data_IF_169976848259
#
_entry.id   IF_169976848259
#
_cell.length_a   1.000
_cell.length_b   1.000
_cell.length_c   1.000
_cell.angle_alpha   90.00
_cell.angle_beta   90.00
_cell.angle_gamma   90.00
#
_symmetry.space_group_name_H-M   'P 1'
#
loop_
_entity.id
_entity.type
_entity.pdbx_description
1 polymer ?
#
# COMPACT_ATOMS: atom_id res chain seq x y z
N UNK A 1 -1.34 17.41 15.70
CA UNK A 1 -0.08 17.67 15.68
C UNK A 1 0.89 17.04 15.88
N UNK A 2 1.98 16.74 15.53
CA UNK A 2 3.08 16.03 15.42
C UNK A 2 4.70 17.22 15.79
N UNK A 3 5.06 16.64 17.00
CA UNK A 3 5.87 17.46 17.73
C UNK A 3 5.49 18.89 17.82
N UNK A 4 4.19 19.60 18.15
CA UNK A 4 4.20 20.87 18.43
C UNK A 4 3.53 21.68 16.74
N UNK A 5 3.58 20.87 15.81
CA UNK A 5 3.17 21.27 13.99
C UNK A 5 2.19 21.32 13.78
N UNK A 6 1.47 22.03 13.33
CA UNK A 6 -0.11 21.21 12.25
C UNK A 6 0.62 19.95 11.48
N UNK A 7 -0.28 19.11 11.22
CA UNK A 7 -0.70 17.97 10.19
C UNK A 7 -0.86 18.54 9.12
N UNK A 8 -0.52 17.62 8.00
CA UNK A 8 -0.68 17.68 6.65
C UNK A 8 -0.82 16.06 6.35
N UNK A 9 -1.65 16.06 5.55
CA UNK A 9 -2.01 14.33 5.30
C UNK A 9 -1.33 14.11 3.14
N UNK A 10 -0.61 12.90 3.51
CA UNK A 10 -0.18 12.69 1.71
C UNK A 10 -1.34 11.31 1.76
N UNK A 11 -2.03 11.68 0.51
CA UNK A 11 -2.50 9.75 0.05
C UNK A 11 -2.41 10.23 -1.47
N UNK A 12 -2.50 8.88 -1.82
CA UNK A 12 -2.46 8.68 -3.08
C UNK A 12 -3.61 9.18 -4.01
N UNK A 13 -3.18 9.54 -4.99
CA UNK A 13 -4.70 10.30 -6.05
C UNK A 13 -5.20 8.36 -6.68
N UNK A 14 -6.11 8.30 -6.71
CA UNK A 14 -6.32 7.19 -7.38
C UNK A 14 -5.86 5.78 -7.73
N UNK A 15 -5.20 5.38 -6.61
CA UNK A 15 -4.02 4.22 -6.69
C UNK A 15 -4.83 2.80 -7.77
N UNK A 16 -5.63 2.85 -6.63
CA UNK A 16 -6.48 1.26 -7.45
C UNK A 16 -6.95 0.95 -9.01
N UNK A 17 -6.89 2.47 -9.72
CA UNK A 17 -7.27 2.63 -10.63
C UNK A 17 -5.75 2.42 -11.47
N UNK A 18 -4.76 2.70 -10.81
CA UNK A 18 -3.58 3.57 -11.44
C UNK A 18 -2.78 1.72 -11.51
N UNK A 19 -2.73 1.14 -10.15
CA UNK A 19 -2.37 -0.08 -10.28
C UNK A 19 -3.30 -1.03 -11.23
N UNK A 20 -4.34 -1.08 -11.72
CA UNK A 20 -5.18 -1.53 -12.19
C UNK A 20 -4.73 -1.43 -13.58
N UNK A 21 -4.82 -0.30 -14.28
CA UNK A 21 -3.28 -0.17 -15.62
C UNK A 21 -2.29 -0.91 -15.34
N UNK A 22 -1.32 -0.56 -14.82
CA UNK A 22 -0.31 -1.42 -14.54
C UNK A 22 -0.54 -3.18 -15.05
N UNK A 23 -1.05 -3.50 -13.85
CA UNK A 23 -1.56 -5.12 -14.41
C UNK A 23 -2.17 -5.48 -15.49
N UNK A 24 -2.94 -4.47 -16.10
CA UNK A 24 -3.04 -5.06 -17.60
C UNK A 24 -1.94 -4.25 -18.48
N UNK A 25 -0.84 -3.87 -18.14
CA UNK A 25 -0.09 -3.43 -19.17
C UNK A 25 -0.81 -2.39 -19.81
N UNK A 26 -1.72 -1.56 -19.41
CA UNK A 26 -2.15 -0.76 -20.47
C UNK A 26 -1.64 1.01 -20.37
N UNK A 27 -1.42 1.60 -20.90
CA UNK A 27 -1.37 2.97 -20.72
C UNK A 27 -2.56 3.94 -19.86
N UNK A 28 -1.83 4.69 -19.31
CA UNK A 28 -2.93 4.93 -18.17
C UNK A 28 -3.44 6.68 -18.67
N UNK A 29 -4.97 7.28 -19.08
CA UNK A 29 -5.70 7.85 -19.51
C UNK A 29 -5.21 9.35 -19.02
N UNK A 30 -4.53 10.28 -19.49
CA UNK A 30 -4.65 11.67 -18.84
C UNK A 30 -5.64 12.14 -17.87
N UNK A 31 -5.14 13.04 -17.11
CA UNK A 31 -6.10 13.49 -16.19
C UNK A 31 -6.80 12.53 -15.08
N UNK A 32 -7.99 12.97 -14.27
CA UNK A 32 -8.60 12.03 -13.56
C UNK A 32 -9.34 11.23 -14.19
N UNK A 33 -8.82 10.08 -13.44
CA UNK A 33 -9.35 8.74 -13.98
C UNK A 33 -11.17 8.20 -14.03
N UNK A 34 -11.82 8.95 -12.55
CA UNK A 34 -12.71 8.93 -12.35
C UNK A 34 -14.15 9.61 -13.06
N UNK A 35 -13.05 10.26 -13.84
CA UNK A 35 -13.88 11.51 -15.15
C UNK A 35 -14.46 10.86 -16.36
N UNK A 36 -14.92 10.05 -16.33
CA UNK A 36 -15.87 9.08 -17.19
C UNK A 36 -16.71 9.69 -18.02
N UNK A 37 -16.69 9.54 -19.10
CA UNK A 37 -17.75 10.70 -20.64
C UNK A 37 -19.27 10.18 -20.02
N UNK A 38 -20.42 11.10 -19.56
CA UNK A 38 -21.17 11.21 -19.48
C UNK A 38 -21.90 10.76 -18.34
N UNK A 39 -20.76 10.89 -17.21
CA UNK A 39 -21.03 10.56 -15.54
C UNK A 39 -20.21 11.47 -15.38
N UNK A 40 -19.82 13.08 -15.91
CA UNK A 40 -18.71 13.91 -15.05
C UNK A 40 -19.52 14.64 -14.12
N UNK A 41 -20.98 14.53 -14.04
CA UNK A 41 -21.63 14.99 -12.61
C UNK A 41 -21.73 14.34 -11.19
N UNK A 42 -21.41 12.94 -11.47
CA UNK A 42 -21.56 12.01 -10.58
C UNK A 42 -20.20 11.64 -10.06
N UNK A 43 -18.85 11.87 -10.16
CA UNK A 43 -17.76 11.36 -10.16
C UNK A 43 -17.34 10.70 -8.66
N UNK A 44 -18.01 11.23 -7.50
CA UNK A 44 -18.05 10.69 -6.30
C UNK A 44 -18.47 9.03 -6.51
N UNK A 45 -19.95 9.20 -7.30
CA UNK A 45 -20.59 7.36 -7.44
C UNK A 45 -19.84 7.09 -8.47
N UNK A 46 -19.23 7.31 -9.10
CA UNK A 46 -18.35 6.80 -9.94
C UNK A 46 -17.40 5.71 -9.66
N UNK A 47 -16.69 6.64 -8.74
CA UNK A 47 -15.37 6.24 -7.83
C UNK A 47 -15.74 4.80 -7.40
N UNK A 48 -17.00 5.70 -6.25
CA UNK A 48 -17.59 3.79 -5.07
C UNK A 48 -18.22 2.63 -6.76
N UNK A 49 -18.86 3.49 -7.69
CA UNK A 49 -19.21 1.91 -8.62
C UNK A 49 -18.01 0.73 -9.36
N UNK A 50 -16.94 1.87 -9.05
CA UNK A 50 -15.62 1.68 -9.82
C UNK A 50 -15.14 0.52 -8.87
N UNK A 51 -14.48 0.95 -7.42
CA UNK A 51 -14.40 0.50 -6.85
C UNK A 51 -14.98 -0.80 -6.04
N UNK A 52 -16.47 -0.67 -5.88
CA UNK A 52 -17.34 -1.73 -5.82
C UNK A 52 -16.80 -3.00 -6.85
N UNK A 53 -16.78 -2.48 -8.36
CA UNK A 53 -16.39 -3.34 -9.47
C UNK A 53 -15.12 -4.56 -9.17
N UNK A 54 -13.93 -3.73 -8.55
CA UNK A 54 -12.60 -3.93 -8.32
C UNK A 54 -12.63 -4.42 -7.45
N UNK A 55 -13.30 -4.97 -6.24
CA UNK A 55 -12.86 -5.50 -4.77
C UNK A 55 -14.19 -6.79 -5.13
N UNK A 56 -15.09 -6.37 -6.51
CA UNK A 56 -16.26 -7.73 -6.07
C UNK A 56 -15.55 -9.14 -6.94
N UNK A 57 -16.00 -10.34 -5.97
CA UNK A 57 -15.57 -11.76 -7.12
C UNK A 57 -16.88 -11.56 -8.17
N UNK A 58 -17.46 -11.24 -8.48
CA UNK A 58 -18.29 -11.21 -9.63
C UNK A 58 -19.07 -10.05 -9.95
N UNK A 59 -19.48 -9.94 -11.16
CA UNK A 59 -20.23 -8.99 -11.76
C UNK A 59 -21.55 -8.78 -11.60
N UNK A 60 -21.47 -7.05 -10.72
CA UNK A 60 -22.99 -6.39 -10.39
C UNK A 60 -23.71 -6.37 -11.79
N UNK A 61 -24.79 -7.02 -11.28
CA UNK A 61 -26.60 -6.81 -12.00
C UNK A 61 -26.92 -5.79 -11.89
N UNK A 62 -26.71 -5.26 -10.21
CA UNK A 62 -27.79 -4.13 -9.64
C UNK A 62 -26.57 -3.31 -9.04
N UNK A 63 -26.67 -1.78 -8.78
CA UNK A 63 -26.33 -0.86 -8.40
C UNK A 63 -25.53 -1.40 -7.38
N UNK A 64 -24.22 -1.41 -6.58
CA UNK A 64 -23.55 -2.10 -5.43
C UNK A 64 -24.35 -0.72 -4.38
N UNK A 65 -24.21 -1.69 -3.58
CA UNK A 65 -24.79 -0.69 -2.16
C UNK A 65 -24.21 0.42 -1.60
N UNK A 66 -25.01 1.51 -1.70
CA UNK A 66 -24.73 3.09 -1.21
C UNK A 66 -23.80 3.28 -2.37
N UNK A 67 -23.82 2.82 -3.76
CA UNK A 67 -22.98 3.77 -4.91
C UNK A 67 -24.05 4.66 -5.60
N UNK A 68 -25.49 4.41 -5.63
CA UNK A 68 -26.22 5.47 -6.31
C UNK A 68 -26.15 7.07 -6.24
N UNK A 69 -25.79 7.12 -4.89
CA UNK A 69 -26.29 8.54 -4.46
C UNK A 69 -26.73 9.27 -5.08
N UNK A 70 -26.51 10.54 -6.02
CA UNK A 70 -27.34 11.52 -6.83
C UNK A 70 -27.62 10.68 -8.04
N UNK A 71 -27.42 10.12 -8.45
CA UNK A 71 -27.78 9.06 -10.11
C UNK A 71 -29.37 9.36 -10.17
N UNK A 72 -29.37 9.58 -11.25
CA UNK A 72 -31.52 9.41 -11.28
C UNK A 72 -31.65 8.38 -10.56
N UNK A 73 -32.87 8.53 -10.53
CA UNK A 73 -33.26 7.12 -10.07
C UNK A 73 -34.20 6.55 -11.27
N UNK A 74 -34.23 6.81 -12.23
CA UNK A 74 -35.05 5.93 -13.42
C UNK A 74 -33.35 5.30 -14.15
N UNK A 75 -32.38 5.43 -13.74
CA UNK A 75 -31.35 4.79 -15.00
C UNK A 75 -31.17 3.36 -13.92
N UNK A 76 -30.72 2.20 -14.59
CA UNK A 76 -30.29 1.46 -14.33
C UNK A 76 -28.97 0.83 -14.47
N UNK A 77 -28.35 -0.03 -13.68
CA UNK A 77 -27.26 -0.24 -13.36
C UNK A 77 -26.50 -0.74 -14.47
N UNK A 78 -26.81 -0.84 -15.69
CA UNK A 78 -26.30 -1.30 -16.90
C UNK A 78 -25.72 -0.24 -17.74
N UNK A 79 -26.11 1.01 -17.07
CA UNK A 79 -26.61 2.44 -18.13
C UNK A 79 -24.36 2.93 -17.51
N UNK A 80 -24.25 3.45 -16.09
CA UNK A 80 -22.95 3.38 -15.84
C UNK A 80 -22.04 2.40 -16.21
N UNK A 81 -22.50 1.58 -15.90
CA UNK A 81 -21.52 0.26 -16.40
C UNK A 81 -20.73 0.04 -17.61
N UNK A 82 -21.70 0.64 -18.22
CA UNK A 82 -21.39 0.31 -20.26
C UNK A 82 -20.66 1.59 -20.39
N UNK A 83 -20.90 2.64 -19.69
CA UNK A 83 -20.21 4.03 -19.60
C UNK A 83 -18.61 3.89 -19.32
N UNK A 84 -18.52 3.27 -17.99
CA UNK A 84 -17.78 2.96 -17.73
C UNK A 84 -16.34 1.89 -18.37
N UNK A 85 -17.63 1.14 -18.71
CA UNK A 85 -16.71 -0.23 -19.06
C UNK A 85 -16.33 0.00 -20.76
N UNK A 86 -16.44 1.14 -21.37
CA UNK A 86 -16.50 1.96 -22.81
C UNK A 86 -14.91 2.59 -22.17
N UNK A 87 -15.18 3.02 -21.40
CA UNK A 87 -14.31 4.18 -21.18
C UNK A 87 -12.78 3.87 -20.46
N UNK A 88 -12.82 2.81 -19.97
CA UNK A 88 -11.79 1.63 -18.56
C UNK A 88 -11.57 0.42 -19.76
N UNK A 89 -12.24 0.61 -20.97
CA UNK A 89 -12.20 -0.92 -21.71
C UNK A 89 -10.91 -1.75 -21.76
N UNK A 90 -9.30 -1.17 -21.48
CA UNK A 90 -8.46 -2.36 -20.79
C UNK A 90 -8.86 -3.24 -19.40
N UNK A 91 -9.66 -2.09 -18.45
CA UNK A 91 -9.78 -3.09 -17.12
C UNK A 91 -10.82 -3.58 -16.85
N UNK A 92 -11.39 -4.01 -18.18
CA UNK A 92 -12.87 -4.81 -18.38
C UNK A 92 -12.40 -6.48 -17.51
N UNK A 93 -11.75 -6.83 -18.19
CA UNK A 93 -11.31 -7.87 -17.82
C UNK A 93 -11.25 -8.06 -15.69
N UNK A 94 -10.53 -6.94 -15.38
CA UNK A 94 -10.33 -7.19 -13.44
C UNK A 94 -11.90 -6.90 -13.05
N UNK A 95 -12.99 -6.51 -13.55
CA UNK A 95 -13.86 -6.02 -13.05
C UNK A 95 -14.91 -7.57 -12.96
N UNK A 96 -15.32 -7.64 -11.10
CA UNK A 96 -15.48 -9.08 -10.44
C UNK A 96 -14.30 -10.06 -11.05
N UNK A 97 -13.10 -9.52 -10.81
CA UNK A 97 -12.33 -10.46 -10.32
C UNK A 97 -11.64 -10.80 -8.97
N UNK A 98 -11.96 -9.37 -8.60
CA UNK A 98 -11.49 -9.61 -6.76
C UNK A 98 -10.33 -8.83 -6.24
N UNK A 99 -9.41 -7.74 -7.93
CA UNK A 99 -8.57 -7.21 -8.20
C UNK A 99 -8.20 -6.43 -6.99
N UNK A 100 -8.79 -5.53 -6.69
CA UNK A 100 -8.83 -4.62 -5.45
C UNK A 100 -8.46 -5.52 -4.03
N UNK A 101 -8.43 -6.44 -3.92
CA UNK A 101 -7.80 -6.95 -2.71
C UNK A 101 -6.56 -6.78 -2.53
N UNK A 102 -5.74 -7.68 -4.22
CA UNK A 102 -4.52 -7.39 -4.31
C UNK A 102 -4.26 -6.01 -4.29
N UNK A 103 -5.04 -4.91 -4.82
CA UNK A 103 -4.01 -3.67 -4.50
C UNK A 103 -3.88 -3.02 -3.41
N UNK A 104 -5.05 -3.30 -2.29
CA UNK A 104 -5.10 -2.84 -1.18
C UNK A 104 -3.49 -3.82 -0.33
N UNK A 105 -3.35 -4.74 -1.10
CA UNK A 105 -2.67 -5.58 -0.31
C UNK A 105 -0.78 -4.79 -0.64
N UNK A 106 -0.28 -3.99 -1.97
CA UNK A 106 -0.11 -3.55 -2.61
C UNK A 106 0.19 -2.30 -1.86
N UNK A 107 -0.67 -1.52 -1.66
CA UNK A 107 -0.88 -0.17 -0.98
C UNK A 107 -0.15 -0.36 0.23
N UNK A 108 -0.82 -1.78 1.21
CA UNK A 108 -0.11 -1.67 2.44
C UNK A 108 1.33 -2.05 2.40
N UNK A 109 2.11 -2.30 1.51
CA UNK A 109 3.17 -2.89 0.98
C UNK A 109 4.36 -1.40 0.88
N UNK A 110 3.37 -0.40 -0.51
CA UNK A 110 4.00 0.44 -0.48
C UNK A 110 4.03 1.34 0.79
N UNK A 111 2.69 1.48 1.72
CA UNK A 111 2.79 2.28 2.40
C UNK A 111 4.06 1.61 3.73
N UNK A 112 4.01 0.51 4.01
CA UNK A 112 5.48 0.16 5.11
C UNK A 112 7.16 0.74 4.52
N UNK A 113 7.30 0.77 3.26
CA UNK A 113 8.55 1.34 2.42
C UNK A 113 8.65 2.56 2.99
N UNK A 114 7.34 3.26 2.71
CA UNK A 114 7.49 4.85 2.75
C UNK A 114 8.03 4.79 4.46
N UNK A 115 7.15 4.23 5.02
CA UNK A 115 7.67 4.69 6.68
C UNK A 115 8.91 4.28 6.88
N UNK A 116 9.41 3.48 6.57
CA UNK A 116 10.60 2.87 6.75
C UNK A 116 11.83 3.65 5.97
N UNK A 117 11.75 4.26 5.06
CA UNK A 117 12.30 5.22 4.37
C UNK A 117 12.37 6.54 5.08
N UNK A 118 11.11 7.14 5.77
CA UNK A 118 10.58 8.21 6.20
C UNK A 118 11.66 8.49 8.14
N UNK A 119 11.32 7.10 8.51
CA UNK A 119 12.17 7.06 9.49
C UNK A 119 13.58 6.89 9.20
N UNK A 120 14.16 6.47 7.81
CA UNK A 120 16.07 6.53 8.03
C UNK A 120 15.98 7.95 7.80
N UNK A 121 15.25 8.76 7.41
CA UNK A 121 15.29 10.29 7.16
C UNK A 121 14.96 11.04 8.52
N UNK A 122 14.89 10.60 9.23
CA UNK A 122 14.69 11.28 10.59
C UNK A 122 12.99 11.54 10.75
N UNK A 123 12.27 11.93 9.46
CA UNK A 123 11.08 12.23 9.46
C UNK A 123 10.06 11.56 10.04
N UNK A 124 9.22 12.00 11.24
CA UNK A 124 8.09 11.61 11.56
C UNK A 124 6.53 11.81 10.92
N UNK A 125 6.57 10.63 10.98
CA UNK A 125 5.05 10.14 10.37
C UNK A 125 4.50 8.72 10.64
N UNK A 126 3.06 9.37 10.70
CA UNK A 126 1.94 8.47 11.41
C UNK A 126 1.30 7.91 10.31
N UNK A 127 0.88 6.39 9.87
CA UNK A 127 -0.26 5.69 8.80
C UNK A 127 -1.50 6.19 9.61
N UNK A 128 -2.56 6.66 8.57
CA UNK A 128 -3.54 6.03 8.62
C UNK A 128 -4.56 5.49 7.43
N UNK A 129 -4.92 4.55 7.49
CA UNK A 129 -4.88 3.91 6.19
C UNK A 129 -3.95 3.95 5.15
N UNK A 130 -4.06 4.48 4.06
CA UNK A 130 -3.41 4.38 2.60
C UNK A 130 -2.46 6.27 3.14
N UNK A 131 -3.09 7.05 3.59
CA UNK A 131 -2.36 8.21 3.91
C UNK A 131 -1.36 8.05 5.15
N UNK A 132 -0.57 9.33 4.98
CA UNK A 132 0.63 9.55 5.93
C UNK A 132 0.47 11.21 6.52
N UNK A 133 0.41 10.95 7.71
CA UNK A 133 0.32 11.90 8.09
C UNK A 133 1.90 12.58 9.13
N UNK A 134 1.92 13.63 8.20
CA UNK A 134 3.44 14.56 8.85
C UNK A 134 2.98 15.49 9.34
N UNK A 135 4.19 16.36 10.17
CA UNK A 135 4.50 18.13 10.41
C UNK A 135 4.70 18.68 8.78
N UNK A 136 3.39 19.81 9.32
CA UNK A 136 3.20 21.03 8.07
C UNK A 136 4.55 21.75 8.28
N UNK A 137 5.87 20.76 7.75
CA UNK A 137 7.04 21.98 7.43
C UNK A 137 7.50 21.46 6.03
N UNK A 138 7.39 22.25 5.14
CA UNK A 138 7.58 22.16 3.19
C UNK A 138 8.71 21.03 2.88
N UNK A 139 9.63 21.06 3.63
CA UNK A 139 10.69 20.10 3.33
C UNK A 139 10.40 18.67 3.76
N UNK A 140 9.79 18.60 4.70
CA UNK A 140 9.72 16.57 5.59
C UNK A 140 8.57 16.74 4.28
N UNK A 141 7.35 17.62 3.78
CA UNK A 141 6.27 17.15 3.18
C UNK A 141 6.65 17.06 1.51
N UNK A 142 7.87 17.42 1.10
CA UNK A 142 8.48 17.22 -0.10
C UNK A 142 9.16 15.94 -0.33
N UNK A 143 9.89 15.89 0.72
CA UNK A 143 10.76 14.78 0.89
C UNK A 143 9.67 13.16 1.01
N UNK A 144 8.34 13.44 2.03
CA UNK A 144 7.54 12.57 1.73
C UNK A 144 7.07 12.17 0.73
N UNK A 145 6.80 13.13 -0.10
CA UNK A 145 5.90 13.20 -1.34
C UNK A 145 6.41 12.31 -2.23
N UNK A 146 8.39 12.37 -2.68
CA UNK A 146 8.95 11.98 -3.35
C UNK A 146 9.06 10.59 -2.95
N UNK A 147 9.10 10.37 -1.94
CA UNK A 147 9.71 9.12 -0.99
C UNK A 147 7.96 8.15 -1.38
N UNK A 148 7.19 8.56 -1.18
CA UNK A 148 5.69 7.80 -1.69
C UNK A 148 5.57 7.64 -3.16
N UNK A 149 5.58 8.75 -3.86
CA UNK A 149 5.97 8.40 -5.25
C UNK A 149 6.85 7.25 -6.16
N UNK A 150 8.13 7.26 -5.35
CA UNK A 150 9.20 6.48 -5.79
C UNK A 150 8.80 5.29 -5.21
N UNK A 151 8.08 4.94 -3.55
CA UNK A 151 7.85 3.60 -3.38
C UNK A 151 6.47 3.05 -4.01
N UNK A 152 5.79 4.22 -4.71
CA UNK A 152 4.73 3.57 -5.61
C UNK A 152 5.02 3.10 -6.21
N UNK A 153 6.28 3.73 -7.43
CA UNK A 153 6.52 3.51 -8.88
C UNK A 153 7.49 2.19 -8.81
N UNK A 154 8.10 1.89 -7.94
CA UNK A 154 8.90 0.54 -7.55
C UNK A 154 8.24 -0.79 -7.78
N UNK A 155 6.86 -0.35 -6.60
CA UNK A 155 5.82 -1.63 -6.52
C UNK A 155 5.13 -2.15 -7.63
N UNK A 156 4.67 -0.78 -8.38
CA UNK A 156 3.56 -0.91 -9.36
C UNK A 156 4.18 -1.03 -10.60
N UNK A 157 5.19 -0.47 -11.27
CA UNK A 157 6.52 -0.07 -11.95
C UNK A 157 5.51 0.92 -12.69
N UNK A 158 4.84 2.36 -12.48
CA UNK A 158 3.88 3.00 -12.82
C UNK A 158 3.80 3.93 -12.19
N UNK A 159 3.76 5.24 -12.63
CA UNK A 159 4.40 6.95 -11.69
C UNK A 159 2.96 7.08 -11.05
N UNK A 160 3.05 6.89 -9.51
CA UNK A 160 2.11 7.43 -8.59
C UNK A 160 1.94 8.71 -8.33
N UNK A 161 0.76 9.27 -7.86
CA UNK A 161 0.60 10.91 -7.90
C UNK A 161 0.12 10.65 -6.40
N UNK A 162 1.05 11.89 -5.58
CA UNK A 162 0.00 11.98 -4.08
C UNK A 162 -0.39 13.33 -3.74
N UNK A 163 -1.57 13.60 -3.50
CA UNK A 163 -1.71 14.78 -3.43
C UNK A 163 -1.62 15.02 -1.71
N UNK A 164 -1.66 16.12 -1.53
CA UNK A 164 -1.19 17.27 0.30
C UNK A 164 -2.38 17.41 0.27
N UNK A 165 -2.99 17.19 1.34
CA UNK A 165 -4.37 17.87 2.29
C UNK A 165 -3.82 18.61 3.00
N UNK A 166 -3.97 20.07 3.46
CA UNK A 166 -3.64 20.81 4.75
C UNK A 166 -3.05 22.07 4.26
N UNK A 167 -3.26 23.01 5.15
CA UNK A 167 -2.46 24.36 4.77
C UNK A 167 -1.42 24.78 4.97
N UNK A 168 -0.29 23.62 3.51
CA UNK A 168 1.10 24.03 4.34
C UNK A 168 1.58 25.00 4.48
N UNK A 169 2.27 25.68 5.44
CA UNK A 169 3.24 26.61 5.90
C UNK A 169 2.41 28.00 6.13
N UNK A 170 1.07 28.04 7.01
CA UNK A 170 0.74 28.78 7.40
C UNK A 170 1.04 29.01 8.98
N UNK A 171 1.46 29.89 9.67
CA UNK A 171 1.59 30.03 10.93
C UNK A 171 0.39 30.10 11.44
N UNK A 172 -0.18 29.92 12.88
CA UNK A 172 -1.76 29.91 13.00
C UNK A 172 -1.82 31.07 13.86
N UNK A 173 -3.11 32.03 12.93
CA UNK A 173 -3.03 33.41 13.69
C UNK A 173 -3.08 33.52 14.89
N UNK A 174 -2.09 34.10 15.67
CA UNK A 174 -2.03 34.36 16.92
C UNK A 174 -0.70 33.77 17.63
N UNK A 175 0.31 32.66 16.69
CA UNK A 175 1.31 32.50 17.65
C UNK A 175 2.67 33.33 17.00
N UNK A 176 2.85 34.53 17.93
CA UNK A 176 4.14 35.12 17.80
C UNK A 176 5.81 34.04 18.51
N UNK A 177 6.15 33.24 17.32
CA UNK A 177 7.16 32.59 17.89
C UNK A 177 8.43 33.77 17.94
N UNK A 178 8.95 33.60 19.29
CA UNK A 178 10.41 34.21 19.28
C UNK A 178 11.55 33.40 18.17
N UNK A 179 11.59 34.27 17.27
CA UNK A 179 12.97 33.67 16.10
C UNK A 179 14.16 33.45 17.16
N UNK A 180 14.56 32.00 17.13
CA UNK A 180 15.47 31.57 17.97
C UNK A 180 16.55 30.83 16.62
N UNK A 181 17.32 32.07 16.80
CA UNK A 181 18.57 31.56 15.86
C UNK A 181 19.16 30.04 15.74
N UNK A 182 18.98 29.21 15.45
CA UNK A 182 19.43 28.01 15.08
C UNK A 182 20.89 27.72 14.60
N UNK A 183 21.69 28.83 14.45
CA UNK A 183 23.31 29.09 14.79
C UNK A 183 24.16 28.05 15.87
N UNK A 184 23.31 27.62 16.22
CA UNK A 184 23.76 26.50 17.70
C UNK A 184 24.02 25.22 17.67
N UNK A 185 23.83 24.48 16.88
CA UNK A 185 23.59 23.07 16.34
C UNK A 185 24.51 22.81 15.45
N UNK A 186 26.06 23.88 15.12
CA UNK A 186 26.99 23.17 14.32
C UNK A 186 28.29 23.30 14.74
N UNK A 187 28.46 23.05 15.78
CA UNK A 187 29.24 23.92 16.50
C UNK A 187 30.02 22.08 17.73
N UNK A 188 30.57 21.41 17.51
CA UNK A 188 30.90 19.97 17.79
C UNK A 188 31.03 19.93 19.47
N UNK A 189 30.99 19.43 20.19
CA UNK A 189 32.13 18.75 21.23
C UNK A 189 32.47 17.41 20.70
N UNK A 190 33.61 17.57 20.60
CA UNK A 190 34.47 16.24 21.23
C UNK A 190 34.30 16.05 22.75
N UNK A 191 34.21 15.12 23.12
CA UNK A 191 34.31 14.30 24.32
C UNK A 191 35.54 13.32 24.54
N UNK A 192 36.33 13.92 25.08
CA UNK A 192 37.20 13.32 25.51
C UNK A 192 37.40 12.41 27.19
N UNK A 193 38.05 11.36 27.26
CA UNK A 193 37.52 10.38 28.21
C UNK A 193 37.64 10.83 29.73
N UNK A 194 36.92 10.59 31.00
CA UNK A 194 37.25 10.52 31.89
C UNK A 194 37.68 9.11 32.67
N UNK A 195 38.70 9.21 32.96
CA UNK A 195 39.50 8.27 33.77
C UNK A 195 39.27 8.22 35.68
N UNK A 196 38.55 6.84 35.97
CA UNK A 196 39.10 6.36 36.85
C UNK A 196 38.36 6.93 38.59
N UNK A 197 38.09 5.39 39.10
CA UNK A 197 38.05 5.27 40.33
C UNK A 197 36.23 4.52 40.69
N UNK A 198 35.80 3.43 41.23
CA UNK A 198 36.45 2.40 42.01
C UNK A 198 35.23 2.13 42.85
N UNK A 199 34.62 1.21 43.06
CA UNK A 199 34.30 0.66 44.37
C UNK A 199 33.22 -0.21 43.75
N UNK A 200 33.28 -1.68 44.36
CA UNK A 200 33.16 -2.76 43.97
C UNK A 200 31.56 -3.04 45.48
N UNK A 201 30.57 -3.52 44.92
CA UNK A 201 29.08 -3.40 45.79
C UNK A 201 28.23 -4.92 45.02
N UNK A 202 27.99 -5.86 45.45
CA UNK A 202 27.83 -7.26 44.64
C UNK A 202 26.10 -6.78 45.07
N UNK A 203 25.67 -7.25 43.96
CA UNK A 203 24.08 -8.10 43.76
C UNK A 203 24.13 -9.40 43.07
N UNK A 204 23.84 -9.87 44.42
CA UNK A 204 23.21 -11.17 44.32
C UNK A 204 21.78 -11.49 43.75
N UNK A 205 22.19 -12.40 42.57
CA UNK A 205 20.98 -13.16 42.01
C UNK A 205 19.98 -13.73 42.83
N UNK A 206 18.86 -13.75 42.48
CA UNK A 206 17.83 -15.24 42.72
C UNK A 206 16.98 -15.37 41.12
N UNK A 207 17.23 -17.07 40.98
CA UNK A 207 16.84 -17.53 40.34
C UNK A 207 15.03 -17.87 41.02
N UNK A 208 13.86 -17.26 39.99
CA UNK A 208 13.37 -18.48 39.72
C UNK A 208 11.89 -18.24 39.20
N UNK A 209 11.77 -18.88 37.66
CA UNK A 209 9.81 -19.51 37.24
C UNK A 209 9.17 -18.52 36.46
N UNK A 210 9.52 -19.25 34.84
CA UNK A 210 7.99 -19.02 34.43
C UNK A 210 8.59 -17.77 33.38
N UNK A 211 8.88 -17.48 32.39
CA UNK A 211 8.03 -17.76 30.98
C UNK A 211 8.55 -19.18 29.67
N UNK A 212 8.24 -20.19 29.50
CA UNK A 212 8.66 -21.38 28.56
C UNK A 212 8.59 -20.81 27.25
N UNK A 213 10.12 -21.14 26.63
CA UNK A 213 9.99 -20.65 24.55
C UNK A 213 9.17 -22.08 24.30
N UNK A 214 8.62 -21.44 23.19
CA UNK A 214 8.33 -21.93 21.94
C UNK A 214 9.33 -21.96 20.74
N UNK A 215 9.74 -23.00 20.33
CA UNK A 215 10.51 -23.11 19.30
C UNK A 215 10.29 -23.95 17.99
N UNK A 216 10.23 -23.58 17.24
CA UNK A 216 9.60 -24.72 15.63
C UNK A 216 10.74 -25.33 14.84
N UNK A 217 10.87 -26.75 15.24
CA UNK A 217 12.21 -27.73 14.33
C UNK A 217 10.85 -29.05 14.12
N UNK A 218 11.20 -28.99 12.99
CA UNK A 218 10.19 -30.47 12.74
C UNK A 218 10.33 -31.03 11.28
N UNK A 219 12.13 -30.96 11.08
CA UNK A 219 12.22 -31.97 9.70
C UNK A 219 11.80 -33.49 9.80
N UNK A 220 11.75 -33.95 9.10
CA UNK A 220 10.78 -35.38 8.70
C UNK A 220 12.29 -36.06 7.62
N UNK A 221 12.81 -36.77 8.35
CA UNK A 221 13.94 -37.49 7.19
C UNK A 221 13.95 -39.11 7.59
N UNK A 222 13.91 -39.91 6.21
CA UNK A 222 13.11 -41.22 5.93
C UNK A 222 13.93 -42.37 6.83
N UNK A 223 13.33 -43.27 6.99
CA UNK A 223 13.85 -44.51 6.90
C UNK A 223 13.40 -45.49 6.44
N UNK A 224 13.99 -46.84 5.68
CA UNK A 224 13.24 -47.50 4.45
C UNK A 224 13.16 -48.88 5.80
N UNK A 225 12.86 -50.11 5.34
CA UNK A 225 13.53 -51.39 4.59
C UNK A 225 12.87 -52.14 3.89
N UNK A 226 13.92 -52.51 2.98
CA UNK A 226 14.16 -54.28 2.09
C UNK A 226 12.97 -54.81 1.54
N UNK A 227 13.36 -54.90 0.24
CA UNK A 227 13.54 -56.55 0.10
C UNK A 227 12.70 -56.26 -1.46
N UNK A 228 13.46 -56.27 -2.51
CA UNK A 228 13.30 -56.98 -4.05
C UNK A 228 12.83 -58.12 -4.12
N UNK A 229 11.94 -58.89 -5.23
CA UNK A 229 12.59 -58.76 -6.59
C UNK A 229 11.42 -58.67 -7.69
N UNK A 230 12.17 -58.42 -8.69
CA UNK A 230 11.80 -58.77 -10.15
C UNK A 230 10.63 -59.11 -10.84
N UNK A 231 10.02 -57.99 -12.17
CA UNK A 231 9.69 -58.85 -13.27
C UNK A 231 8.63 -58.29 -14.06
N UNK A 232 8.64 -57.68 -15.17
CA UNK A 232 8.06 -57.36 -16.28
C UNK A 232 8.04 -56.46 -16.98
N UNK A 233 8.89 -56.32 -17.97
CA UNK A 233 8.59 -55.13 -19.57
C UNK A 233 7.07 -55.62 -20.22
N UNK A 234 6.72 -54.56 -20.50
CA UNK A 234 5.87 -53.97 -21.46
C UNK A 234 6.13 -52.59 -22.22
N UNK A 235 6.27 -52.60 -22.90
CA UNK A 235 6.13 -50.68 -24.29
C UNK A 235 4.51 -50.93 -24.58
N UNK A 236 4.32 -49.97 -25.33
CA UNK A 236 2.87 -50.07 -26.29
C UNK A 236 2.86 -50.82 -27.10
N UNK A 237 1.10 -50.36 -27.78
CA UNK A 237 1.20 -50.01 -29.05
C UNK A 237 0.66 -49.15 -29.65
N UNK A 238 1.02 -47.97 -30.21
CA UNK A 238 0.12 -47.14 -30.90
C UNK A 238 -0.63 -48.05 -32.29
N UNK A 239 -1.70 -47.97 -33.17
CA UNK A 239 -2.18 -48.39 -34.11
C UNK A 239 -3.46 -47.77 -34.59
N UNK A 240 -2.86 -46.88 -35.33
CA UNK A 240 -4.36 -46.57 -36.88
C UNK A 240 -5.40 -47.58 -37.36
N UNK A 241 -6.07 -47.06 -37.40
CA UNK A 241 -6.93 -46.69 -38.98
C UNK A 241 -8.13 -46.40 -39.65
N UNK A 242 -8.38 -45.79 -39.89
CA UNK A 242 -9.46 -45.17 -41.00
C UNK A 242 -10.49 -46.45 -41.70
N UNK A 243 -11.49 -45.73 -41.40
CA UNK A 243 -12.01 -46.79 -42.85
C UNK A 243 -13.86 -45.92 -42.81
N UNK A 244 -14.37 -45.17 -43.30
CA UNK A 244 -15.36 -45.12 -44.40
C UNK A 244 -16.61 -44.58 -43.63
#
# INVERSE_FOLDING_TARGET
MIGDQPIVSLDFAQSALRMAYAEVGAELPKGDLYAVWGLELYRGETKQIINALLCSDSLHTRFPQNTRGAMPKSWKFERPYSLIARYHAPLVPLFGSASGLRFMHDESEILIRVLLRLKAMGIRALPIHDCVLIANNEREVDAAKTVMEQAFEEVTGVPGIVEVEGEVGRPLPGMNMPVTDNSRYLHGHLQEPCQGKGEEEGYRSPNDSSWSHWTPEGTHEVTSPDSLPVGGERCLPANERTTT
#
